data_IF_600839224533
#
_entry.id   IF_600839224533
#
_cell.length_a   1.000
_cell.length_b   1.000
_cell.length_c   1.000
_cell.angle_alpha   90.00
_cell.angle_beta   90.00
_cell.angle_gamma   90.00
#
_symmetry.space_group_name_H-M   'P 1'
#
loop_
_entity.id
_entity.type
_entity.pdbx_description
1 polymer ?
#
# COMPACT_ATOMS: atom_id res chain seq x y z
N UNK A 1 -12.77 -12.60 11.95
CA UNK A 1 -12.39 -11.44 11.79
C UNK A 1 -11.38 -11.24 10.96
N UNK A 2 -11.21 -10.22 9.94
CA UNK A 2 -10.24 -10.30 8.93
C UNK A 2 -8.43 -10.46 9.42
N UNK A 3 -7.26 -11.06 9.45
CA UNK A 3 -6.14 -10.48 9.93
C UNK A 3 -5.36 -9.79 8.46
N UNK A 4 -4.99 -8.79 8.84
CA UNK A 4 -4.78 -7.25 8.30
C UNK A 4 -2.88 -7.20 8.41
N UNK A 5 -1.71 -7.25 7.99
CA UNK A 5 -1.02 -6.86 8.53
C UNK A 5 -0.40 -5.83 7.21
N UNK A 6 0.76 -4.37 7.88
CA UNK A 6 0.68 -3.60 7.21
C UNK A 6 2.56 -3.68 7.18
N UNK A 7 2.86 -3.38 5.82
CA UNK A 7 4.24 -3.60 5.67
C UNK A 7 4.77 -1.79 5.40
N UNK A 8 5.53 -1.61 6.37
CA UNK A 8 6.23 -0.31 6.72
C UNK A 8 7.58 0.05 6.12
N UNK A 9 8.08 1.20 5.63
CA UNK A 9 9.01 1.72 5.86
C UNK A 9 9.44 3.05 6.52
N UNK A 10 9.48 2.61 7.81
CA UNK A 10 9.84 3.47 9.14
C UNK A 10 10.87 4.65 8.99
N UNK A 11 12.40 4.35 8.30
CA UNK A 11 13.03 4.93 8.44
C UNK A 11 12.83 6.38 7.48
N UNK A 12 12.61 6.31 6.45
CA UNK A 12 12.66 7.77 5.78
C UNK A 12 11.34 8.91 5.69
N UNK A 13 10.11 8.25 5.85
CA UNK A 13 8.87 9.15 5.67
C UNK A 13 7.85 8.70 7.09
N UNK A 14 7.10 9.86 7.28
CA UNK A 14 7.00 9.88 8.66
C UNK A 14 5.25 9.29 8.26
N UNK A 15 4.42 9.23 6.92
CA UNK A 15 3.76 8.27 6.27
C UNK A 15 2.86 7.15 6.46
N UNK A 16 4.54 6.04 6.76
CA UNK A 16 3.70 4.81 6.93
C UNK A 16 3.31 4.81 8.73
N UNK A 17 3.96 5.62 9.44
CA UNK A 17 3.79 5.94 10.72
C UNK A 17 2.43 6.47 11.02
N UNK A 18 2.02 7.30 10.50
CA UNK A 18 0.55 7.91 10.47
C UNK A 18 -0.32 6.78 10.35
N UNK A 19 0.16 6.30 9.00
CA UNK A 19 -1.36 4.87 8.36
C UNK A 19 -0.86 4.03 9.68
N UNK A 20 0.00 3.49 10.29
CA UNK A 20 0.24 2.65 11.35
C UNK A 20 -1.04 2.91 12.63
N UNK A 21 -0.82 4.58 12.95
CA UNK A 21 -1.37 5.07 14.37
C UNK A 21 -3.00 5.17 13.57
N UNK A 22 -3.38 5.80 12.25
CA UNK A 22 -4.34 5.39 11.75
C UNK A 22 -5.69 4.07 11.84
N UNK A 23 -4.60 3.22 11.18
CA UNK A 23 -5.12 1.61 11.89
C UNK A 23 -5.35 1.35 13.36
N UNK A 24 -4.25 1.73 14.21
CA UNK A 24 -4.40 1.43 15.46
C UNK A 24 -5.64 1.89 16.02
N UNK A 25 -5.69 3.27 15.80
CA UNK A 25 -6.63 4.02 16.28
C UNK A 25 -8.06 3.77 16.48
N UNK A 26 -8.28 3.10 14.58
CA UNK A 26 -9.64 2.80 14.14
C UNK A 26 -9.94 1.39 14.39
N UNK A 27 -9.35 0.64 15.22
CA UNK A 27 -9.76 -0.69 15.18
C UNK A 27 -9.77 -1.51 14.25
N UNK A 28 -9.41 -1.23 12.95
CA UNK A 28 -8.73 -2.47 12.63
C UNK A 28 -8.12 -3.22 12.88
N UNK A 29 -9.12 -4.69 12.87
CA UNK A 29 -7.96 -5.59 12.99
C UNK A 29 -6.41 -5.74 12.30
N UNK A 30 -5.58 -4.64 12.89
CA UNK A 30 -4.44 -4.71 12.63
C UNK A 30 -3.95 -6.08 13.39
N UNK A 31 -3.18 -7.23 12.68
CA UNK A 31 -2.27 -8.41 13.67
C UNK A 31 -1.12 -7.50 13.66
N UNK A 32 -0.48 -6.77 13.37
CA UNK A 32 0.53 -6.04 13.44
C UNK A 32 1.12 -5.83 11.97
N UNK A 33 2.63 -5.41 12.25
CA UNK A 33 3.60 -4.15 11.29
C UNK A 33 4.46 -5.08 10.84
N UNK A 34 4.92 -5.22 9.51
CA UNK A 34 6.07 -6.06 9.18
C UNK A 34 6.94 -4.89 8.33
N UNK A 35 8.61 -4.64 9.56
CA UNK A 35 8.96 -3.46 8.77
C UNK A 35 10.05 -3.90 7.38
N UNK A 36 9.63 -3.40 6.27
CA UNK A 36 10.95 -3.78 5.20
C UNK A 36 11.31 -2.37 4.30
N UNK A 37 12.48 -2.02 4.62
CA UNK A 37 13.65 -3.11 5.56
C UNK A 37 13.57 -2.94 7.10
N UNK A 38 13.91 -3.18 7.71
CA UNK A 38 14.59 -3.71 8.76
C UNK A 38 15.18 -2.19 9.09
N UNK A 39 14.38 -0.67 10.23
CA UNK A 39 15.28 0.42 10.34
C UNK A 39 16.84 0.21 11.15
N UNK A 40 18.09 0.92 10.36
CA UNK A 40 18.95 0.86 10.83
C UNK A 40 19.32 2.30 11.38
N UNK A 41 18.61 3.41 11.80
CA UNK A 41 18.71 4.58 12.13
C UNK A 41 18.11 4.30 13.18
N UNK A 42 18.76 5.66 14.45
CA UNK A 42 18.06 5.67 15.54
C UNK A 42 16.93 5.89 15.50
N UNK A 43 16.27 6.98 14.67
CA UNK A 43 15.05 7.30 14.21
C UNK A 43 14.14 6.60 14.12
N UNK A 44 14.63 5.45 13.55
CA UNK A 44 13.57 4.36 13.04
C UNK A 44 13.44 3.46 14.00
N UNK A 45 14.67 3.12 14.98
CA UNK A 45 14.08 2.35 15.93
C UNK A 45 13.58 2.98 17.38
N UNK A 46 13.52 4.68 17.15
CA UNK A 46 12.32 4.92 17.95
C UNK A 46 11.06 4.92 17.59
N UNK A 47 10.82 5.48 16.51
CA UNK A 47 9.80 4.70 15.78
C UNK A 47 8.94 3.85 15.58
N UNK A 48 10.20 2.18 16.37
CA UNK A 48 10.01 0.97 16.13
C UNK A 48 8.54 1.27 17.31
N UNK A 49 9.59 1.65 18.69
CA UNK A 49 9.06 1.95 20.27
C UNK A 49 7.88 2.61 20.19
N UNK A 50 7.75 3.63 19.74
CA UNK A 50 6.52 4.21 19.27
C UNK A 50 4.99 3.53 18.61
N UNK A 51 5.66 2.90 17.61
CA UNK A 51 4.34 1.75 17.26
C UNK A 51 3.99 0.35 18.64
N UNK A 52 5.15 -0.05 19.50
CA UNK A 52 4.63 -0.99 20.03
C UNK A 52 4.55 -0.11 21.71
N UNK A 53 4.62 1.38 21.55
CA UNK A 53 3.50 1.76 22.53
C UNK A 53 2.39 1.78 22.54
N UNK A 54 2.31 1.62 21.11
CA UNK A 54 0.37 1.86 20.26
C UNK A 54 -0.37 0.65 20.49
N UNK A 55 0.96 -0.24 21.11
CA UNK A 55 0.08 -1.78 21.36
C UNK A 55 -0.10 -2.94 20.17
N UNK A 56 0.62 -2.19 19.08
CA UNK A 56 0.65 -3.10 17.63
C UNK A 56 2.50 -3.56 17.71
N UNK A 57 2.07 -4.72 17.15
CA UNK A 57 2.95 -6.09 17.28
C UNK A 57 3.98 -5.58 15.87
N UNK A 58 5.44 -5.74 16.18
CA UNK A 58 6.36 -5.56 15.14
C UNK A 58 6.71 -6.92 14.85
N UNK A 59 7.02 -7.27 13.54
CA UNK A 59 7.11 -8.76 13.01
C UNK A 59 8.62 -8.38 11.85
N UNK A 60 9.35 -8.99 11.50
CA UNK A 60 10.58 -9.54 11.13
C UNK A 60 10.07 -10.06 9.78
N UNK A 61 9.22 -10.67 9.91
CA UNK A 61 8.14 -11.47 8.25
C UNK A 61 6.35 -11.18 8.59
N UNK A 62 5.84 -11.21 7.91
CA UNK A 62 4.44 -11.92 7.83
C UNK A 62 4.76 -13.14 8.46
N UNK A 63 3.52 -13.27 9.46
CA UNK A 63 3.31 -14.10 9.91
C UNK A 63 2.48 -15.29 9.77
N UNK A 64 3.06 -16.77 9.68
CA UNK A 64 2.05 -17.62 9.16
C UNK A 64 0.71 -17.45 9.57
N UNK A 65 0.80 -17.66 11.35
CA UNK A 65 -0.28 -18.06 11.85
C UNK A 65 -0.49 -16.61 12.83
N UNK A 66 -1.60 -16.44 12.67
CA UNK A 66 -2.57 -15.18 13.26
C UNK A 66 -2.73 -15.51 14.87
N UNK A 67 -2.29 -15.48 15.96
CA UNK A 67 -2.80 -14.55 16.85
C UNK A 67 -3.69 -12.90 16.90
N UNK A 68 -4.89 -13.30 17.28
CA UNK A 68 -4.91 -13.95 17.82
C UNK A 68 -5.96 -15.27 17.67
N UNK A 69 -5.94 -16.87 18.17
CA UNK A 69 -7.01 -17.48 17.66
C UNK A 69 -8.45 -17.01 18.18
N UNK A 70 -9.20 -17.64 16.91
CA UNK A 70 -10.67 -17.92 16.96
C UNK A 70 -11.05 -18.13 18.25
N UNK A 71 -12.17 -18.16 18.86
CA UNK A 71 -13.13 -18.82 20.01
C UNK A 71 -12.65 -19.70 19.98
N UNK A 72 -12.75 -20.50 19.09
CA UNK A 72 -12.46 -22.36 19.09
C UNK A 72 -10.58 -22.57 18.62
N UNK A 73 -10.03 -21.60 19.24
CA UNK A 73 -8.28 -21.48 19.49
C UNK A 73 -7.50 -21.91 17.91
N UNK A 74 -8.24 -22.00 16.62
CA UNK A 74 -7.89 -22.01 15.56
C UNK A 74 -7.20 -20.76 15.53
N UNK A 75 -5.62 -20.67 14.71
CA UNK A 75 -5.06 -20.10 14.27
C UNK A 75 -5.37 -19.64 12.63
N UNK A 76 -5.66 -18.19 12.64
CA UNK A 76 -6.57 -17.79 11.07
C UNK A 76 -4.96 -17.24 10.76
N UNK A 77 -4.80 -17.54 9.12
CA UNK A 77 -3.94 -17.25 8.39
C UNK A 77 -4.42 -15.64 8.64
N UNK A 78 -2.90 -14.83 7.98
CA UNK A 78 -2.95 -13.73 7.43
C UNK A 78 -3.92 -13.53 5.50
N UNK A 79 -4.98 -12.94 5.91
CA UNK A 79 -5.80 -12.79 4.51
C UNK A 79 -5.47 -11.73 3.69
N UNK A 80 -5.21 -10.12 4.69
CA UNK A 80 -5.25 -8.83 3.80
C UNK A 80 -3.34 -8.57 4.37
N UNK A 81 -2.45 -8.11 2.89
CA UNK A 81 -1.35 -7.23 3.32
C UNK A 81 -1.76 -5.89 2.61
N UNK A 82 -1.85 -4.49 3.51
CA UNK A 82 -1.37 -3.60 2.98
C UNK A 82 0.38 -3.39 3.05
N UNK A 83 0.43 -2.89 2.03
CA UNK A 83 1.93 -2.20 1.72
C UNK A 83 2.60 -1.14 1.42
N UNK A 84 2.81 0.04 2.44
CA UNK A 84 3.88 1.32 2.19
C UNK A 84 5.45 0.97 1.39
N UNK A 85 5.60 -0.28 1.83
CA UNK A 85 7.26 -0.43 1.70
C UNK A 85 7.35 -1.14 0.07
N UNK A 86 8.94 -1.40 0.39
CA UNK A 86 8.80 -2.87 -0.78
C UNK A 86 8.06 -3.70 -0.60
N UNK A 87 8.14 -4.95 -2.06
CA UNK A 87 7.64 -6.10 -1.60
C UNK A 87 8.41 -7.26 -1.18
N UNK A 88 9.36 -6.92 -0.98
CA UNK A 88 10.25 -8.46 -0.40
C UNK A 88 9.59 -8.95 0.06
N UNK A 89 9.02 -8.54 1.48
CA UNK A 89 8.47 -9.60 2.52
C UNK A 89 6.94 -10.36 1.87
N UNK A 90 6.69 -9.45 1.37
CA UNK A 90 5.18 -9.99 0.46
C UNK A 90 5.50 -11.01 -0.90
N UNK A 91 6.54 -10.86 -1.43
CA UNK A 91 7.10 -11.90 -2.35
C UNK A 91 7.73 -13.33 -1.43
N UNK A 92 8.39 -13.06 -0.29
CA UNK A 92 8.75 -14.49 0.44
C UNK A 92 7.95 -15.11 1.07
N UNK A 93 6.41 -13.97 1.50
CA UNK A 93 5.46 -14.98 1.73
C UNK A 93 4.37 -15.72 0.83
N UNK A 94 4.39 -15.50 -0.25
CA UNK A 94 3.74 -15.81 -1.28
C UNK A 94 4.36 -16.93 -1.90
N UNK A 95 5.25 -17.19 -1.98
CA UNK A 95 5.95 -18.47 -2.48
C UNK A 95 5.33 -19.71 -1.84
N UNK A 96 4.99 -19.88 -0.42
CA UNK A 96 4.00 -20.61 0.30
C UNK A 96 2.64 -20.67 0.64
N UNK A 97 2.37 -19.55 0.69
CA UNK A 97 1.26 -19.22 1.74
C UNK A 97 0.06 -18.08 0.14
N UNK A 98 -1.34 -18.78 0.55
CA UNK A 98 -1.64 -17.54 0.36
C UNK A 98 -2.35 -16.21 0.59
N UNK A 99 -2.78 -15.00 -0.11
CA UNK A 99 -3.31 -14.18 0.23
C UNK A 99 -4.49 -14.22 -0.45
N UNK A 100 -5.76 -13.16 0.19
CA UNK A 100 -6.75 -12.66 -0.66
C UNK A 100 -6.60 -11.23 -1.42
N UNK A 101 -5.73 -10.27 -0.36
CA UNK A 101 -5.59 -9.11 -0.97
C UNK A 101 -4.41 -8.44 -0.36
N UNK A 102 -4.15 -8.32 -1.84
CA UNK A 102 -2.68 -6.76 -1.78
C UNK A 102 -2.90 -5.65 -1.88
N UNK A 103 -3.38 -4.96 -0.96
CA UNK A 103 -3.34 -3.63 -1.36
C UNK A 103 -2.10 -2.71 -1.21
N UNK A 104 -1.81 -1.92 -2.58
CA UNK A 104 -0.30 -1.41 -2.21
C UNK A 104 -0.17 0.38 -2.76
N UNK A 105 0.81 0.99 -2.18
CA UNK A 105 1.00 2.13 -2.69
C UNK A 105 1.95 2.09 -3.50
N UNK A 106 1.81 2.24 -4.73
CA UNK A 106 2.80 2.14 -5.71
C UNK A 106 2.01 1.48 -7.23
N UNK A 107 2.74 1.82 -8.29
CA UNK A 107 2.79 1.76 -9.78
C UNK A 107 2.33 3.38 -10.25
N UNK A 108 1.90 2.93 -11.57
CA UNK A 108 1.39 4.33 -12.29
C UNK A 108 0.61 3.98 -13.67
N UNK A 109 -0.32 4.47 -14.27
CA UNK A 109 -1.31 4.13 -15.17
C UNK A 109 -0.73 4.90 -16.13
N UNK A 110 -0.36 5.12 -17.19
CA UNK A 110 0.07 5.53 -18.05
C UNK A 110 -1.28 6.09 -19.36
N UNK A 111 -0.31 6.84 -20.50
CA UNK A 111 -1.20 6.52 -21.31
C UNK A 111 -0.98 5.33 -22.34
N UNK A 112 -1.33 4.64 -22.87
CA UNK A 112 -3.09 5.51 -23.40
C UNK A 112 -4.38 5.06 -22.49
N UNK A 113 -4.19 4.29 -21.75
CA UNK A 113 -5.28 4.18 -20.47
C UNK A 113 -5.93 5.21 -19.82
N UNK A 114 -4.62 6.35 -18.83
CA UNK A 114 -5.16 7.33 -18.80
C UNK A 114 -4.73 8.76 -19.93
N UNK A 115 -5.72 9.29 -20.48
CA UNK A 115 -5.65 10.33 -21.23
C UNK A 115 -4.79 11.69 -20.86
N UNK A 116 -4.25 12.45 -21.21
CA UNK A 116 -3.31 13.20 -20.80
C UNK A 116 -4.46 14.53 -20.58
N UNK A 117 -4.97 14.39 -20.37
CA UNK A 117 -6.31 15.72 -20.30
C UNK A 117 -6.57 15.45 -18.54
N UNK A 118 -6.80 14.17 -18.11
CA UNK A 118 -7.21 13.67 -17.03
C UNK A 118 -6.20 13.41 -16.18
N UNK A 119 -4.49 13.08 -16.96
CA UNK A 119 -3.54 12.92 -15.98
C UNK A 119 -3.12 14.34 -15.17
N UNK A 120 -2.29 13.80 -14.10
CA UNK A 120 -2.05 15.17 -13.29
C UNK A 120 -0.72 15.77 -14.07
N UNK A 121 -0.91 16.98 -14.02
CA UNK A 121 -0.04 17.65 -14.67
C UNK A 121 1.41 17.36 -15.18
N UNK A 122 1.98 17.16 -13.87
CA UNK A 122 3.38 16.45 -14.17
C UNK A 122 3.47 15.15 -14.83
N UNK A 123 2.67 14.26 -15.37
CA UNK A 123 2.65 13.05 -15.78
C UNK A 123 1.91 12.86 -16.94
N UNK A 124 1.45 13.89 -17.54
CA UNK A 124 1.11 14.13 -19.06
C UNK A 124 1.51 13.78 -20.30
N UNK A 125 1.27 12.98 -20.77
CA UNK A 125 2.39 12.82 -22.30
C UNK A 125 2.79 11.39 -21.40
N UNK A 126 3.10 10.71 -20.14
CA UNK A 126 3.81 9.73 -19.96
C UNK A 126 3.17 8.52 -20.21
N UNK A 127 3.85 7.38 -20.48
CA UNK A 127 3.60 5.78 -20.60
C UNK A 127 3.86 5.24 -19.36
N UNK A 128 4.83 5.64 -18.79
CA UNK A 128 5.54 4.75 -17.60
C UNK A 128 6.01 6.56 -16.66
N UNK A 129 6.06 6.26 -15.16
CA UNK A 129 6.80 6.55 -14.14
C UNK A 129 7.70 5.63 -13.25
N UNK A 130 8.69 5.99 -13.19
CA UNK A 130 9.67 5.45 -11.78
C UNK A 130 8.31 5.38 -10.39
N UNK A 131 8.15 4.45 -9.43
CA UNK A 131 7.64 4.37 -8.63
C UNK A 131 8.85 3.50 -7.21
N UNK A 132 8.75 4.72 -6.28
CA UNK A 132 9.40 4.15 -5.09
C UNK A 132 9.48 2.55 -4.71
N UNK A 133 8.56 2.13 -4.10
CA UNK A 133 8.42 1.10 -3.88
C UNK A 133 8.66 -0.11 -4.36
N UNK A 134 7.98 -0.23 -5.68
CA UNK A 134 8.34 -1.56 -6.86
C UNK A 134 10.07 -1.38 -7.18
N UNK A 135 10.80 -0.02 -6.87
CA UNK A 135 12.30 -0.03 -7.18
C UNK A 135 13.15 -0.49 -5.93
N UNK A 136 12.91 -0.69 -4.98
CA UNK A 136 13.46 -0.90 -3.71
C UNK A 136 13.68 -2.62 -4.02
N UNK A 137 13.03 -3.26 -4.92
CA UNK A 137 12.96 -4.38 -5.20
C UNK A 137 12.60 -5.37 -6.01
N UNK A 138 12.91 -4.58 -7.23
CA UNK A 138 12.28 -5.20 -8.48
C UNK A 138 11.94 -6.15 -8.90
N UNK A 139 12.75 -7.32 -8.25
CA UNK A 139 13.07 -8.68 -8.33
C UNK A 139 10.98 -9.20 -7.94
N UNK A 140 11.39 -8.99 -6.63
CA UNK A 140 9.99 -8.97 -5.53
C UNK A 140 8.67 -8.98 -6.36
N UNK A 141 8.77 -7.85 -6.60
CA UNK A 141 7.96 -6.60 -7.27
C UNK A 141 7.14 -7.44 -8.70
N UNK A 142 7.94 -7.62 -9.28
CA UNK A 142 7.83 -8.52 -10.81
C UNK A 142 7.23 -9.90 -10.02
N UNK A 143 8.13 -10.54 -8.99
CA UNK A 143 7.24 -12.04 -8.55
C UNK A 143 5.70 -11.85 -7.80
N UNK A 144 6.10 -10.45 -6.95
CA UNK A 144 4.27 -11.02 -6.41
C UNK A 144 3.41 -10.18 -7.66
N UNK A 145 3.67 -9.58 -8.87
CA UNK A 145 2.48 -9.39 -9.80
C UNK A 145 2.37 -10.64 -10.97
N UNK A 146 3.05 -11.41 -10.17
CA UNK A 146 3.07 -12.61 -11.17
C UNK A 146 2.55 -13.77 -10.68
N UNK A 147 2.47 -13.64 -8.88
CA UNK A 147 2.17 -15.06 -8.25
C UNK A 147 0.39 -15.27 -8.55
N UNK A 148 0.54 -16.22 -8.27
CA UNK A 148 -0.88 -17.11 -8.54
C UNK A 148 -1.84 -17.47 -7.03
N UNK A 149 -0.87 -16.94 -5.87
CA UNK A 149 -1.02 -17.02 -4.53
C UNK A 149 -1.81 -15.61 -3.93
N UNK A 150 -2.24 -14.56 -4.87
CA UNK A 150 -3.03 -13.60 -4.74
C UNK A 150 -3.99 -13.41 -5.38
N UNK A 151 -5.10 -13.36 -4.70
CA UNK A 151 -6.55 -13.78 -5.01
C UNK A 151 -6.75 -12.10 -5.73
N UNK A 152 -6.84 -11.03 -5.66
CA UNK A 152 -6.76 -9.65 -5.85
C UNK A 152 -5.44 -8.49 -5.32
N UNK A 153 -5.14 -8.30 -5.99
CA UNK A 153 -3.82 -7.30 -5.79
C UNK A 153 -4.76 -5.64 -6.30
N UNK A 154 -4.82 -4.34 -5.19
CA UNK A 154 -5.06 -3.03 -5.51
C UNK A 154 -4.01 -2.31 -5.23
N UNK A 155 -3.45 -1.90 -6.61
CA UNK A 155 -2.62 -0.26 -6.35
C UNK A 155 -3.02 1.16 -6.45
N UNK A 156 -2.92 1.88 -5.10
CA UNK A 156 -3.12 3.68 -5.37
C UNK A 156 -1.98 4.11 -5.20
N UNK A 157 -1.69 4.29 -6.93
CA UNK A 157 -0.56 4.82 -7.13
C UNK A 157 -0.25 6.57 -7.41
N UNK A 158 0.84 6.86 -8.16
CA UNK A 158 1.26 7.71 -8.61
C UNK A 158 0.43 8.96 -9.18
N UNK A 159 -0.84 8.15 -9.65
CA UNK A 159 -2.15 8.59 -10.37
C UNK A 159 -2.77 9.42 -9.27
N UNK A 160 -2.94 9.19 -8.09
CA UNK A 160 -3.63 9.58 -7.32
C UNK A 160 -2.97 9.75 -5.58
N UNK A 161 -2.23 9.51 -5.63
CA UNK A 161 -1.06 10.24 -4.10
C UNK A 161 -0.42 11.08 -4.47
N UNK A 162 -0.53 11.61 -5.67
CA UNK A 162 -0.19 12.75 -5.97
C UNK A 162 -0.90 14.18 -6.39
N UNK A 163 -2.26 13.62 -5.86
CA UNK A 163 -3.01 14.58 -6.04
C UNK A 163 -3.40 15.81 -5.16
N UNK A 164 -3.50 17.20 -4.91
CA UNK A 164 -3.40 17.91 -3.78
C UNK A 164 -4.34 17.85 -3.50
N UNK A 165 -5.16 16.95 -3.93
CA UNK A 165 -6.76 16.26 -2.25
C UNK A 165 -6.08 15.54 -1.51
N UNK A 166 -4.82 15.21 -1.98
CA UNK A 166 -4.38 13.82 -1.08
C UNK A 166 -3.27 14.57 0.07
N UNK A 167 -3.62 15.12 0.91
CA UNK A 167 -3.33 16.15 1.75
C UNK A 167 -3.75 15.81 3.30
N UNK A 168 -3.24 16.08 4.69
CA UNK A 168 -3.73 16.18 5.89
C UNK A 168 -4.57 17.60 5.71
N UNK A 169 -5.01 17.80 5.30
CA UNK A 169 -5.34 19.54 5.44
C UNK A 169 -6.55 19.11 4.33
N UNK A 170 -7.30 18.79 3.54
CA UNK A 170 -8.10 18.16 2.73
C UNK A 170 -8.55 16.73 3.30
N UNK A 171 -8.00 16.13 2.84
CA UNK A 171 -8.88 14.20 3.42
C UNK A 171 -8.40 14.13 5.07
N UNK A 172 -7.46 14.78 5.44
CA UNK A 172 -7.47 14.22 7.07
C UNK A 172 -7.59 15.09 8.28
N UNK A 173 -7.87 16.06 7.33
CA UNK A 173 -8.16 17.02 8.99
C UNK A 173 -8.86 16.61 9.77
N UNK A 174 -10.00 16.01 10.21
CA UNK A 174 -10.98 15.66 11.24
C UNK A 174 -10.29 14.43 11.58
N UNK A 175 -8.83 13.81 11.57
CA UNK A 175 -8.26 13.18 12.21
C UNK A 175 -7.06 13.67 12.95
N UNK A 176 -7.52 14.98 13.87
CA UNK A 176 -6.21 15.60 14.63
C UNK A 176 -5.08 14.79 15.40
N UNK A 177 -5.68 13.45 16.01
CA UNK A 177 -4.75 12.75 16.62
C UNK A 177 -4.10 12.09 15.99
N UNK A 178 -3.19 12.18 14.60
CA UNK A 178 -2.50 11.55 13.53
C UNK A 178 -1.66 12.57 13.51
N UNK A 179 -2.06 13.80 13.75
CA UNK A 179 -0.40 14.83 13.66
C UNK A 179 0.15 14.90 15.37
N UNK A 180 -0.63 14.25 16.51
CA UNK A 180 0.08 14.71 17.59
C UNK A 180 1.15 14.02 18.06
N UNK A 181 2.20 14.93 18.31
CA UNK A 181 3.58 14.73 18.78
C UNK A 181 4.43 14.39 17.99
N UNK A 182 3.88 14.32 16.37
CA UNK A 182 4.39 14.35 15.01
C UNK A 182 4.96 15.16 13.96
N UNK A 183 5.85 15.11 13.83
CA UNK A 183 6.14 16.42 12.78
C UNK A 183 5.74 16.55 11.31
N UNK A 184 4.54 16.67 11.44
CA UNK A 184 4.00 16.60 9.98
C UNK A 184 3.91 18.07 9.67
N UNK A 185 4.68 17.83 8.04
CA UNK A 185 4.60 19.24 7.20
C UNK A 185 3.67 19.36 6.43
N UNK A 186 2.73 21.27 6.77
CA UNK A 186 2.12 21.00 5.96
C UNK A 186 2.26 21.06 4.04
N UNK A 187 0.95 20.60 3.61
CA UNK A 187 1.06 19.84 2.22
C UNK A 187 1.60 18.67 2.15
N UNK A 188 1.85 17.88 2.90
CA UNK A 188 1.83 16.53 3.28
C UNK A 188 1.43 15.49 2.05
N UNK A 189 1.68 15.02 1.69
CA UNK A 189 1.04 14.21 0.99
C UNK A 189 0.71 12.55 1.45
N UNK A 190 -0.01 11.97 1.94
CA UNK A 190 -0.28 10.73 2.73
C UNK A 190 -0.67 9.64 1.74
N UNK A 191 0.51 9.27 1.03
CA UNK A 191 0.15 8.08 -0.06
C UNK A 191 -0.22 6.52 1.23
N UNK A 192 0.75 6.46 1.99
CA UNK A 192 0.08 4.99 2.35
C UNK A 192 -1.15 4.40 3.08
N UNK A 193 -1.39 6.21 3.81
CA UNK A 193 -2.27 6.72 4.30
C UNK A 193 -3.79 6.21 3.32
N UNK A 194 -3.89 6.56 2.09
CA UNK A 194 -4.43 6.72 1.57
C UNK A 194 -4.76 5.35 0.54
N UNK A 195 -3.94 4.15 0.34
CA UNK A 195 -3.50 3.20 0.10
C UNK A 195 -4.64 2.50 1.22
N UNK A 196 -4.33 2.38 2.07
CA UNK A 196 -4.83 1.96 3.83
C UNK A 196 -6.52 1.96 3.62
N UNK A 197 -6.45 3.25 3.38
CA UNK A 197 -8.34 3.67 3.36
C UNK A 197 -9.30 3.04 2.31
N UNK A 198 -8.68 3.08 1.16
CA UNK A 198 -9.20 2.41 -0.09
C UNK A 198 -8.94 1.03 0.08
N UNK A 199 -8.18 0.22 0.61
CA UNK A 199 -8.17 -0.70 0.80
C UNK A 199 -9.48 -1.24 1.76
N UNK A 200 -10.04 -0.57 2.78
CA UNK A 200 -10.75 -0.48 3.69
C UNK A 200 -11.95 -0.66 3.12
N UNK A 201 -12.44 0.43 2.47
CA UNK A 201 -13.50 0.86 1.78
C UNK A 201 -14.13 -0.38 0.87
N UNK A 202 -12.82 -0.48 0.14
CA UNK A 202 -13.29 -2.14 -0.39
C UNK A 202 -13.60 -3.44 0.11
N UNK A 203 -13.17 -3.39 1.40
CA UNK A 203 -13.88 -4.44 1.75
C UNK A 203 -15.50 -4.34 2.73
N UNK A 204 -15.51 -3.23 2.71
CA UNK A 204 -16.70 -2.89 3.36
C UNK A 204 -16.78 -2.31 5.22
N UNK A 205 -15.26 -2.67 5.51
CA UNK A 205 -14.91 -2.48 7.06
C UNK A 205 -15.33 -0.98 6.91
N UNK A 206 -15.81 0.23 6.54
CA UNK A 206 -15.29 1.57 6.92
C UNK A 206 -17.29 1.87 7.16
N UNK A 207 -17.63 1.53 8.54
CA UNK A 207 -18.73 3.01 8.43
C UNK A 207 -18.72 4.56 7.91
N UNK A 208 -17.21 4.47 7.09
CA UNK A 208 -16.88 5.84 6.31
C UNK A 208 -17.92 6.02 5.56
N UNK A 209 -18.76 7.31 5.46
CA UNK A 209 -19.52 8.49 4.48
C UNK A 209 -18.12 8.65 3.32
N UNK A 210 -18.54 7.99 2.23
CA UNK A 210 -17.61 8.16 0.75
C UNK A 210 -17.62 9.50 0.58
N UNK A 211 -16.38 10.48 1.23
CA UNK A 211 -16.07 11.92 0.63
C UNK A 211 -15.39 11.40 -0.45
N UNK A 212 -14.57 10.72 -0.58
CA UNK A 212 -13.46 10.33 -1.67
C UNK A 212 -13.57 9.13 -2.31
N UNK A 213 -13.80 9.41 -4.05
CA UNK A 213 -14.49 8.24 -4.88
C UNK A 213 -12.78 8.22 -5.68
N UNK A 214 -12.22 7.34 -5.39
CA UNK A 214 -11.37 7.34 -6.63
C UNK A 214 -12.14 6.03 -8.01
N UNK A 215 -11.25 6.33 -8.96
CA UNK A 215 -11.33 5.79 -10.07
C UNK A 215 -10.79 4.47 -10.35
N UNK A 216 -11.25 3.67 -10.14
CA UNK A 216 -10.43 2.12 -10.56
C UNK A 216 -10.35 1.64 -11.89
N UNK A 217 -9.18 1.29 -12.51
CA UNK A 217 -9.47 -0.06 -13.72
C UNK A 217 -8.67 -1.52 -13.59
N UNK A 218 -9.27 -1.92 -14.35
CA UNK A 218 -8.63 -3.55 -14.12
C UNK A 218 -7.57 -2.93 -15.46
N UNK A 219 -6.26 -3.64 -15.02
CA UNK A 219 -4.95 -3.40 -15.82
C UNK A 219 -3.97 -4.48 -15.96
N UNK A 220 -2.80 -4.69 -17.00
CA UNK A 220 -2.07 -5.65 -16.39
C UNK A 220 -0.41 -5.51 -16.20
N UNK A 221 -0.01 -5.01 -15.55
CA UNK A 221 1.16 -4.86 -14.98
C UNK A 221 2.24 -5.35 -16.11
N UNK A 222 3.62 -4.66 -16.57
CA UNK A 222 4.62 -4.99 -17.16
C UNK A 222 5.53 -4.23 -16.81
N UNK A 223 6.86 -5.19 -17.23
CA UNK A 223 7.97 -4.40 -17.18
C UNK A 223 8.73 -3.73 -18.36
N UNK A 224 8.62 -2.49 -18.79
CA UNK A 224 9.30 -2.39 -19.49
C UNK A 224 10.44 -2.72 -20.27
N UNK A 225 10.97 -3.38 -19.57
CA UNK A 225 13.02 -3.51 -19.49
C UNK A 225 14.01 -2.70 -19.36
N UNK A 226 13.22 -1.65 -19.49
CA UNK A 226 14.30 -0.40 -19.13
C UNK A 226 15.15 -0.39 -17.84
N UNK A 227 16.33 -1.32 -18.03
CA UNK A 227 17.22 -1.16 -16.88
C UNK A 227 16.48 -1.44 -15.07
N UNK A 228 15.48 -2.46 -14.99
CA UNK A 228 15.08 -2.73 -13.63
C UNK A 228 14.52 -1.79 -13.23
N UNK A 229 13.92 -0.59 -13.71
CA UNK A 229 13.39 0.21 -12.86
C UNK A 229 11.80 0.99 -13.52
N UNK A 230 11.13 0.38 -14.21
CA UNK A 230 9.79 0.72 -14.57
C UNK A 230 9.01 -0.16 -14.55
N UNK A 231 7.77 -0.14 -13.96
CA UNK A 231 6.63 -0.74 -14.14
C UNK A 231 5.76 -0.09 -14.63
N UNK A 232 5.84 0.20 -16.20
CA UNK A 232 4.54 0.35 -16.74
C UNK A 232 2.77 -0.31 -16.65
N UNK A 233 1.93 0.22 -17.07
CA UNK A 233 0.63 -0.15 -16.51
C UNK A 233 -0.41 -0.17 -18.53
N UNK A 234 -0.39 -1.60 -18.91
CA UNK A 234 -1.94 -1.66 -19.35
C UNK A 234 -1.56 -1.30 -20.78
N UNK A 235 -1.43 -1.94 -21.59
CA UNK A 235 -1.90 -1.86 -23.01
C UNK A 235 -2.69 -3.14 -23.16
N UNK A 236 -3.56 -3.30 -24.43
CA UNK A 236 -4.59 -4.20 -24.90
C UNK A 236 -3.61 -5.99 -24.86
N UNK A 237 -2.34 -5.87 -24.76
CA UNK A 237 -1.66 -6.73 -24.79
C UNK A 237 -1.18 -7.18 -23.51
N UNK A 238 -2.00 -8.48 -23.57
CA UNK A 238 -1.92 -9.59 -21.99
C UNK A 238 -0.02 -9.69 -22.58
N UNK A 239 0.50 -8.81 -21.05
CA UNK A 239 2.11 -9.26 -21.07
C UNK A 239 2.35 -11.13 -20.32
N UNK A 240 3.25 -11.77 -20.74
CA UNK A 240 2.94 -12.83 -20.33
C UNK A 240 3.71 -12.87 -19.36
N UNK A 241 2.43 -13.85 -18.14
CA UNK A 241 2.83 -14.25 -16.61
C UNK A 241 2.46 -13.06 -15.65
N UNK A 242 1.99 -12.08 -16.23
CA UNK A 242 1.53 -11.12 -15.21
C UNK A 242 0.15 -11.30 -14.73
N UNK A 243 -0.58 -10.80 -13.75
CA UNK A 243 -1.75 -10.79 -13.06
C UNK A 243 -2.68 -9.81 -13.89
N UNK A 244 -4.02 -9.77 -13.69
CA UNK A 244 -4.82 -8.59 -13.82
C UNK A 244 -4.67 -7.81 -12.58
N UNK A 245 -4.89 -6.42 -12.26
CA UNK A 245 -4.61 -5.87 -11.06
C UNK A 245 -5.33 -4.50 -11.31
N UNK A 246 -5.92 -3.83 -9.95
CA UNK A 246 -6.90 -2.97 -9.57
C UNK A 246 -6.34 -2.31 -9.91
N UNK A 247 -6.42 -0.88 -10.45
CA UNK A 247 -5.06 0.23 -10.29
C UNK A 247 -6.41 1.66 -10.16
N UNK A 248 -5.73 2.58 -9.17
CA UNK A 248 -6.71 3.59 -9.20
C UNK A 248 -6.04 4.36 -9.98
N UNK A 249 -6.69 5.21 -11.00
CA UNK A 249 -6.40 5.85 -12.19
C UNK A 249 -6.70 7.66 -11.98
N UNK A 250 -7.60 8.18 -11.18
CA UNK A 250 -8.31 9.04 -10.89
C UNK A 250 -8.83 9.45 -9.59
N UNK A 251 -9.28 10.59 -9.61
CA UNK A 251 -10.32 10.93 -8.77
C UNK A 251 -11.72 11.69 -9.44
N UNK A 252 -13.00 11.00 -8.90
CA UNK A 252 -14.34 11.78 -9.13
C UNK A 252 -14.30 12.95 -9.26
#
# INVERSE_FOLDING_TARGET
MKNVIYIADIDQDIDDLLTIRYMAERSVFLKGVVLDPMPTSDVGKARVKLIESWGVKVFDSIPEDAEPKNPMGVAEPTEIVYCGGALTKVAEYVKDHKLKQLVMNGGFVGEPIVPSNKALPKFRGKSAVRTFNFNCDVAAADAVLKSDNIEQIILVGKNVCHDDRNTFEVIWKDETYLTEGLPVRPGKKLHDLLAVYEGLVFYGLNGYKDNHVLVYKEVYPFNNGLKGNMTEWGSSLEPTGYKKVLAAVGWV
#
